data_IF_130916057211
#
_entry.id   IF_130916057211
#
_cell.length_a   1.000
_cell.length_b   1.000
_cell.length_c   1.000
_cell.angle_alpha   90.00
_cell.angle_beta   90.00
_cell.angle_gamma   90.00
#
_symmetry.space_group_name_H-M   'P 1'
#
loop_
_entity.id
_entity.type
_entity.pdbx_description
1 polymer ?
#
# COMPACT_ATOMS: atom_id res chain seq x y z
N UNK A 1 -8.63 -17.93 -9.24
CA UNK A 1 -8.73 -16.38 -9.48
C UNK A 1 -7.65 -15.49 -9.73
N UNK A 2 -7.18 -14.48 -10.01
CA UNK A 2 -6.55 -13.86 -10.20
C UNK A 2 -5.78 -13.06 -8.94
N UNK A 3 -4.52 -13.36 -8.75
CA UNK A 3 -3.79 -13.17 -7.28
C UNK A 3 -3.47 -11.78 -6.95
N UNK A 4 -3.56 -11.44 -5.89
CA UNK A 4 -2.82 -10.00 -5.71
C UNK A 4 -1.33 -10.54 -4.97
N UNK A 5 -0.54 -9.88 -4.96
CA UNK A 5 0.91 -9.80 -4.18
C UNK A 5 1.23 -8.34 -3.87
N UNK A 6 1.10 -8.40 -2.83
CA UNK A 6 1.99 -7.31 -2.38
C UNK A 6 2.97 -7.61 -1.71
N UNK A 7 4.29 -6.43 -2.01
CA UNK A 7 5.34 -6.22 -1.34
C UNK A 7 5.55 -4.85 -0.47
N UNK A 8 6.17 -5.19 0.57
CA UNK A 8 5.70 -4.45 1.78
C UNK A 8 6.25 -4.56 2.91
N UNK A 9 7.14 -3.56 4.09
CA UNK A 9 7.37 -3.65 5.39
C UNK A 9 6.06 -4.14 6.09
N UNK A 10 6.40 -5.05 7.39
CA UNK A 10 5.69 -4.82 8.37
C UNK A 10 5.76 -4.93 9.84
N UNK A 11 5.38 -4.48 10.21
CA UNK A 11 6.03 -4.16 11.70
C UNK A 11 4.42 -3.96 12.87
N UNK A 12 4.96 -3.98 13.98
CA UNK A 12 3.84 -4.18 15.41
C UNK A 12 3.73 -2.73 15.90
N UNK A 13 2.69 -2.05 15.44
CA UNK A 13 2.47 -0.70 15.94
C UNK A 13 1.96 -0.83 17.85
N UNK A 14 2.29 -0.46 18.59
CA UNK A 14 2.15 -0.26 19.52
C UNK A 14 2.27 1.16 20.66
N UNK A 15 0.79 1.03 20.80
CA UNK A 15 0.12 2.73 20.59
C UNK A 15 -0.09 3.20 22.31
N UNK A 16 0.56 4.02 22.71
CA UNK A 16 0.45 4.73 24.52
C UNK A 16 0.00 6.04 24.00
N UNK A 17 -0.93 6.20 25.37
CA UNK A 17 -1.80 6.87 25.66
C UNK A 17 -1.47 7.69 26.53
N UNK A 18 -1.28 8.94 27.05
CA UNK A 18 -0.71 9.22 28.32
C UNK A 18 0.14 8.66 28.90
N UNK A 19 1.45 7.84 28.35
CA UNK A 19 2.35 7.13 28.91
C UNK A 19 2.12 5.85 28.89
N UNK A 20 1.00 5.11 29.47
CA UNK A 20 0.49 3.72 28.79
C UNK A 20 0.43 2.68 27.78
N UNK A 21 0.82 1.65 27.69
CA UNK A 21 0.30 1.44 26.12
C UNK A 21 -1.14 0.46 25.91
N UNK A 22 -1.70 1.13 25.50
CA UNK A 22 -3.16 0.84 25.19
C UNK A 22 -3.80 0.12 23.93
N UNK A 23 -2.58 -0.16 23.47
CA UNK A 23 -3.00 -1.21 21.91
C UNK A 23 -2.17 -1.53 21.42
N UNK A 24 -1.62 -2.94 20.57
CA UNK A 24 -0.64 -3.58 19.34
C UNK A 24 -1.38 -3.80 18.62
N UNK A 25 -0.97 -3.22 17.21
CA UNK A 25 -1.69 -3.54 15.98
C UNK A 25 -0.66 -3.98 15.04
N UNK A 26 -0.75 -4.76 14.32
CA UNK A 26 0.51 -5.27 12.83
C UNK A 26 -0.25 -4.42 11.99
N UNK A 27 0.84 -3.57 10.90
CA UNK A 27 0.59 -2.77 10.44
C UNK A 27 1.45 -2.34 9.33
N UNK A 28 1.29 -1.73 8.47
CA UNK A 28 2.27 -1.53 7.17
C UNK A 28 1.69 -1.09 6.20
N UNK A 29 2.09 -0.32 5.01
CA UNK A 29 0.98 0.62 3.92
C UNK A 29 0.50 -1.06 3.34
N UNK A 30 1.13 -1.39 2.66
CA UNK A 30 0.82 -2.66 2.33
C UNK A 30 0.22 -3.61 2.61
N UNK A 31 0.71 -3.98 4.07
CA UNK A 31 0.21 -4.76 4.55
C UNK A 31 -1.11 -4.44 5.09
N UNK A 32 -1.64 -3.26 5.77
CA UNK A 32 -2.94 -2.71 5.13
C UNK A 32 -3.75 -3.44 4.24
N UNK A 33 -3.23 -2.88 3.17
CA UNK A 33 -3.77 -3.45 2.14
C UNK A 33 -4.28 -4.51 2.10
N UNK A 34 -3.23 -5.26 1.81
CA UNK A 34 -3.62 -6.69 2.06
C UNK A 34 -4.57 -7.37 2.72
N UNK A 35 -4.40 -7.18 4.05
CA UNK A 35 -5.55 -7.47 5.27
C UNK A 35 -7.10 -7.11 4.77
N UNK A 36 -7.24 -5.61 3.68
CA UNK A 36 -8.34 -5.28 3.64
C UNK A 36 -9.02 -6.28 2.58
N UNK A 37 -7.95 -6.61 1.91
CA UNK A 37 -8.35 -7.59 0.34
C UNK A 37 -8.54 -8.82 1.15
N UNK A 38 -7.33 -9.62 1.91
CA UNK A 38 -8.29 -10.30 2.52
C UNK A 38 -9.44 -10.69 2.60
N UNK A 39 -10.14 -9.99 3.93
CA UNK A 39 -11.20 -10.02 4.41
C UNK A 39 -12.68 -9.86 3.42
N UNK A 40 -11.97 -9.07 2.04
CA UNK A 40 -13.15 -9.05 0.76
C UNK A 40 -12.65 -10.47 0.40
N UNK A 41 -12.06 -11.34 0.99
CA UNK A 41 -12.39 -12.97 -0.02
C UNK A 41 -11.02 -13.11 -1.55
N UNK A 42 -10.32 -11.81 -1.93
CA UNK A 42 -9.66 -11.91 -2.83
C UNK A 42 -8.20 -12.91 -3.01
N UNK A 43 -7.84 -13.80 -3.62
CA UNK A 43 -6.80 -14.50 -3.54
C UNK A 43 -5.43 -13.62 -3.47
N UNK A 44 -5.01 -13.15 -2.04
CA UNK A 44 -4.28 -12.03 -1.44
C UNK A 44 -2.78 -12.57 -0.67
N UNK A 45 -1.94 -12.29 -1.46
CA UNK A 45 -0.38 -12.48 -0.36
C UNK A 45 0.38 -11.29 -0.36
N UNK A 46 1.16 -11.60 0.84
CA UNK A 46 2.16 -10.70 1.19
C UNK A 46 3.71 -11.05 0.89
N UNK A 47 4.54 -10.38 -0.05
CA UNK A 47 6.25 -10.80 0.31
C UNK A 47 6.66 -9.80 1.26
N UNK A 48 7.24 -9.86 1.96
CA UNK A 48 8.04 -9.12 3.51
C UNK A 48 8.93 -9.88 4.48
N UNK A 49 8.85 -9.31 5.02
CA UNK A 49 10.31 -10.01 6.21
C UNK A 49 9.93 -9.90 7.81
N UNK A 50 9.81 -10.69 8.67
CA UNK A 50 9.69 -11.12 10.23
C UNK A 50 10.82 -11.98 10.41
N UNK A 51 11.04 -11.55 11.83
CA UNK A 51 11.90 -12.41 12.77
C UNK A 51 10.87 -13.47 13.18
N UNK A 52 11.73 -14.70 13.40
CA UNK A 52 11.34 -15.72 13.78
C UNK A 52 11.31 -15.85 15.59
N UNK A 53 10.13 -15.26 15.95
CA UNK A 53 10.20 -14.30 17.29
C UNK A 53 8.63 -14.29 17.43
N UNK A 54 8.26 -14.22 18.43
CA UNK A 54 6.65 -14.20 19.19
C UNK A 54 5.91 -13.43 18.67
N UNK A 55 6.52 -11.86 18.16
CA UNK A 55 6.30 -10.94 17.49
C UNK A 55 5.97 -11.18 15.56
N UNK A 56 6.54 -11.93 15.52
CA UNK A 56 6.34 -12.41 13.69
C UNK A 56 5.39 -13.38 13.92
N UNK A 57 5.41 -14.24 14.89
CA UNK A 57 4.34 -15.61 15.06
C UNK A 57 2.88 -14.95 14.89
N UNK A 58 2.84 -13.72 15.64
CA UNK A 58 1.04 -12.76 16.31
C UNK A 58 0.83 -12.24 14.32
N UNK A 59 2.32 -11.63 14.22
CA UNK A 59 1.39 -11.17 12.96
C UNK A 59 1.21 -12.51 11.87
N UNK A 60 1.88 -12.98 11.85
CA UNK A 60 1.58 -14.23 10.76
C UNK A 60 0.49 -14.76 10.95
N UNK A 61 0.16 -15.09 11.97
CA UNK A 61 -1.49 -15.82 12.68
C UNK A 61 -2.41 -14.74 12.14
N UNK A 62 -2.06 -13.05 12.61
CA UNK A 62 -2.85 -12.28 12.08
C UNK A 62 -3.50 -12.16 10.78
N UNK A 63 -2.42 -12.29 10.04
CA UNK A 63 -2.37 -12.33 8.25
C UNK A 63 -3.38 -13.59 7.77
N UNK A 64 -3.29 -14.88 8.48
CA UNK A 64 -3.82 -16.06 8.09
C UNK A 64 -5.48 -15.98 8.48
N UNK A 65 -5.89 -15.66 10.06
CA UNK A 65 -6.69 -14.82 10.42
C UNK A 65 -7.77 -13.94 8.95
N UNK A 66 -7.16 -13.28 8.34
CA UNK A 66 -7.63 -12.31 7.45
C UNK A 66 -7.30 -12.77 6.00
N UNK A 67 -7.29 -14.04 6.08
CA UNK A 67 -7.30 -15.10 4.01
C UNK A 67 -6.02 -14.36 3.72
N UNK A 68 -5.10 -13.77 4.56
CA UNK A 68 -3.75 -13.43 3.72
C UNK A 68 -2.54 -14.22 3.28
N UNK A 69 -2.06 -14.41 2.06
CA UNK A 69 -1.26 -15.97 2.02
C UNK A 69 0.46 -15.49 2.91
N UNK A 70 0.54 -16.14 2.97
CA UNK A 70 1.85 -16.18 4.21
C UNK A 70 3.03 -17.17 3.94
N UNK A 71 3.32 -17.77 2.52
CA UNK A 71 3.93 -18.36 1.79
C UNK A 71 5.10 -17.80 1.23
N UNK A 72 5.28 -16.59 1.29
CA UNK A 72 6.15 -15.34 1.08
C UNK A 72 6.61 -14.47 2.13
N UNK A 73 6.61 -14.32 2.77
CA UNK A 73 7.60 -14.46 4.40
C UNK A 73 9.00 -14.93 4.66
N UNK A 74 9.99 -14.14 4.15
CA UNK A 74 11.18 -14.01 4.68
C UNK A 74 11.30 -14.06 7.02
N UNK A 75 11.57 -15.47 6.69
CA UNK A 75 11.41 -15.61 8.35
C UNK A 75 13.29 -16.01 9.18
N UNK A 76 13.74 -14.70 8.78
CA UNK A 76 15.05 -15.01 9.47
C UNK A 76 15.21 -15.34 10.84
N UNK A 77 16.41 -15.70 11.54
CA UNK A 77 16.52 -16.52 12.51
C UNK A 77 16.56 -15.33 13.68
N UNK A 78 15.80 -15.36 15.11
CA UNK A 78 16.13 -14.51 16.04
C UNK A 78 17.54 -14.21 16.54
N UNK A 79 18.32 -15.07 16.28
CA UNK A 79 19.97 -14.18 16.47
C UNK A 79 20.38 -13.44 15.61
N UNK A 80 19.95 -13.69 14.19
CA UNK A 80 20.06 -12.50 12.80
C UNK A 80 19.77 -11.35 13.07
N UNK A 81 18.19 -11.67 13.46
CA UNK A 81 17.45 -9.72 13.73
C UNK A 81 16.09 -10.42 13.74
N UNK A 82 14.99 -9.75 14.48
CA UNK A 82 13.95 -9.30 14.98
C UNK A 82 12.83 -8.51 14.63
N UNK A 83 11.76 -9.20 14.88
CA UNK A 83 10.61 -8.04 14.21
C UNK A 83 10.39 -6.71 14.47
N UNK A 84 10.36 -6.37 13.49
CA UNK A 84 10.02 -4.35 13.55
C UNK A 84 8.78 -4.30 14.42
N UNK A 85 9.51 -2.98 15.37
CA UNK A 85 8.16 -2.82 16.08
C UNK A 85 8.13 -0.92 16.30
N UNK A 86 7.26 -0.33 16.15
CA UNK A 86 7.12 0.93 16.67
C UNK A 86 6.05 0.98 17.88
N UNK A 87 6.78 2.08 18.12
CA UNK A 87 6.12 2.72 19.91
C UNK A 87 5.64 4.42 19.25
N UNK A 88 3.94 4.16 19.20
CA UNK A 88 2.81 5.69 18.98
C UNK A 88 2.73 6.28 19.86
N UNK A 89 3.21 7.36 20.41
CA UNK A 89 3.34 8.10 21.67
C UNK A 89 2.06 8.75 20.95
N UNK A 90 1.02 9.24 21.24
CA UNK A 90 -0.44 10.13 21.15
C UNK A 90 -0.29 11.39 22.39
N UNK A 91 -0.42 12.03 21.39
CA UNK A 91 -0.49 13.91 22.23
C UNK A 91 -1.34 13.87 22.17
N UNK A 92 -2.32 15.14 23.33
CA UNK A 92 -3.85 15.77 23.61
C UNK A 92 -4.56 15.61 22.15
N UNK A 93 -3.50 16.18 21.23
CA UNK A 93 -4.40 15.66 19.84
C UNK A 93 -4.54 14.83 18.92
N UNK A 94 -3.85 13.47 19.60
CA UNK A 94 -4.13 12.39 18.63
C UNK A 94 -2.92 12.76 17.96
N UNK A 95 -1.72 13.30 17.89
CA UNK A 95 -0.95 13.27 16.86
C UNK A 95 0.30 11.97 17.20
N UNK A 96 0.62 11.25 16.85
CA UNK A 96 1.60 10.30 16.92
C UNK A 96 3.43 10.46 16.61
N UNK A 97 3.78 10.25 17.92
CA UNK A 97 5.32 10.32 17.74
C UNK A 97 5.67 9.06 17.61
N UNK A 98 6.42 8.79 16.91
CA UNK A 98 6.93 7.04 16.42
C UNK A 98 8.67 7.12 17.07
N UNK A 99 8.65 6.20 17.54
CA UNK A 99 10.08 5.31 17.79
C UNK A 99 10.00 4.37 17.04
N UNK A 100 10.96 4.22 15.96
CA UNK A 100 10.89 2.48 15.42
C UNK A 100 12.38 2.08 15.98
N UNK A 101 12.18 0.59 16.41
CA UNK A 101 13.21 -0.55 16.94
C UNK A 101 13.10 -1.40 15.86
N UNK A 102 14.26 -1.83 15.07
CA UNK A 102 14.14 -3.21 14.23
C UNK A 102 15.70 -3.68 14.05
N UNK A 103 15.63 -4.71 13.92
CA UNK A 103 17.33 -5.29 13.86
C UNK A 103 17.50 -6.50 13.04
N UNK A 104 17.81 -6.22 11.66
CA UNK A 104 17.38 -7.02 10.38
C UNK A 104 18.66 -7.59 9.88
N UNK A 105 18.56 -9.01 9.65
CA UNK A 105 20.09 -9.55 8.67
C UNK A 105 20.69 -8.96 7.90
N UNK A 106 21.84 -9.20 7.48
CA UNK A 106 22.55 -8.96 6.36
C UNK A 106 21.91 -8.97 4.94
N UNK A 107 21.31 -10.22 4.72
CA UNK A 107 21.07 -11.22 3.86
C UNK A 107 19.49 -10.87 3.96
N UNK A 108 18.57 -10.04 3.42
CA UNK A 108 17.00 -9.49 3.59
C UNK A 108 16.03 -10.47 2.35
N UNK A 109 15.19 -10.27 2.54
CA UNK A 109 14.23 -10.45 1.73
C UNK A 109 14.46 -11.65 0.97
N UNK A 110 14.97 -13.09 1.37
CA UNK A 110 15.33 -14.03 1.05
C UNK A 110 13.98 -15.34 0.92
N UNK A 111 12.91 -14.99 0.28
CA UNK A 111 11.93 -15.50 -0.74
C UNK A 111 11.91 -16.75 -1.92
N UNK A 112 11.07 -17.24 -1.31
CA UNK A 112 10.71 -18.21 -2.83
C UNK A 112 9.25 -17.35 -3.86
N UNK A 113 10.25 -17.40 -5.15
CA UNK A 113 9.30 -15.96 -5.39
C UNK A 113 8.14 -16.92 -6.26
N UNK A 114 7.13 -15.81 -5.84
CA UNK A 114 5.66 -16.47 -6.34
C UNK A 114 5.58 -16.58 -7.92
N UNK A 115 4.91 -17.72 -8.30
CA UNK A 115 4.35 -18.01 -9.58
C UNK A 115 3.74 -16.36 -9.84
N UNK A 116 3.64 -15.75 -10.79
CA UNK A 116 3.30 -14.59 -11.40
C UNK A 116 2.33 -15.60 -12.83
N UNK A 117 1.34 -14.86 -12.50
CA UNK A 117 0.84 -15.59 -14.02
C UNK A 117 0.00 -14.22 -14.88
N UNK A 118 -1.05 -14.31 -15.91
CA UNK A 118 -0.97 -12.95 -16.76
C UNK A 118 -1.92 -12.11 -16.02
N UNK A 119 -2.11 -11.55 -15.77
CA UNK A 119 -3.18 -10.02 -15.40
C UNK A 119 -3.13 -10.55 -13.97
N UNK A 120 -2.20 -10.94 -13.36
CA UNK A 120 -2.00 -10.88 -11.59
C UNK A 120 -1.84 -9.48 -11.57
N UNK A 121 -1.86 -8.92 -10.32
CA UNK A 121 -1.75 -7.76 -9.73
C UNK A 121 -0.29 -7.46 -8.57
N UNK A 122 0.22 -6.46 -8.98
CA UNK A 122 1.50 -6.48 -7.64
C UNK A 122 1.15 -5.31 -7.43
N UNK A 123 1.15 -4.63 -5.85
CA UNK A 123 1.03 -3.48 -5.18
C UNK A 123 2.26 -3.84 -4.18
N UNK A 124 3.33 -2.83 -4.58
CA UNK A 124 4.30 -2.31 -4.32
C UNK A 124 4.58 -0.73 -3.82
N UNK A 125 5.07 -0.14 -2.51
CA UNK A 125 5.14 0.92 -2.47
C UNK A 125 5.90 1.02 -0.97
N UNK A 126 5.81 2.29 -0.51
CA UNK A 126 6.52 2.87 0.48
C UNK A 126 7.82 2.92 0.67
N UNK A 127 9.24 3.05 2.03
CA UNK A 127 9.91 3.27 2.02
C UNK A 127 10.62 1.63 1.51
N UNK A 128 9.98 0.44 1.54
CA UNK A 128 10.60 -0.52 1.28
C UNK A 128 11.11 -1.31 -0.26
N UNK A 129 10.16 -0.08 -1.11
CA UNK A 129 10.09 -0.22 -2.29
C UNK A 129 11.77 0.89 -2.82
N UNK A 130 11.81 1.27 -2.23
CA UNK A 130 12.78 2.04 -2.19
C UNK A 130 14.56 1.96 -1.49
N UNK A 131 14.42 0.99 -0.48
CA UNK A 131 15.41 0.87 0.19
C UNK A 131 16.45 0.33 -0.60
N UNK A 132 17.52 0.50 -0.13
CA UNK A 132 18.41 0.44 -1.03
C UNK A 132 19.42 -0.69 -0.76
N UNK A 133 19.19 -1.71 0.15
CA UNK A 133 19.46 -3.01 0.64
C UNK A 133 18.31 -3.83 0.38
N UNK A 134 17.46 -3.80 -0.29
CA UNK A 134 16.15 -4.29 -0.99
C UNK A 134 16.17 -4.27 -1.86
N UNK A 135 17.00 -3.30 -2.65
CA UNK A 135 16.15 -2.73 -4.47
C UNK A 135 16.41 -4.04 -4.84
N UNK A 136 17.24 -4.14 -5.61
CA UNK A 136 17.75 -5.56 -6.13
C UNK A 136 16.64 -6.59 -6.27
N UNK A 137 16.46 -7.17 -5.08
CA UNK A 137 15.25 -8.49 -4.86
C UNK A 137 14.22 -7.77 -5.24
N UNK A 138 13.74 -6.57 -4.97
CA UNK A 138 12.40 -5.79 -5.30
C UNK A 138 12.67 -5.31 -6.46
N UNK A 139 13.23 -5.35 -7.37
CA UNK A 139 13.41 -4.71 -8.56
C UNK A 139 13.61 -6.33 -9.69
N UNK A 140 14.06 -7.60 -8.87
CA UNK A 140 13.90 -8.96 -10.05
C UNK A 140 12.75 -9.03 -9.89
N UNK A 141 12.08 -8.91 -8.70
CA UNK A 141 10.80 -9.72 -8.85
C UNK A 141 10.11 -8.45 -9.87
N UNK A 142 9.78 -7.57 -9.51
CA UNK A 142 8.52 -6.31 -10.29
C UNK A 142 9.00 -6.74 -11.96
N UNK A 143 10.51 -7.01 -12.77
CA UNK A 143 10.74 -7.15 -13.90
C UNK A 143 9.93 -8.72 -13.86
N UNK A 144 10.37 -9.69 -13.47
CA UNK A 144 9.62 -11.20 -13.38
C UNK A 144 8.07 -10.63 -13.69
N UNK A 145 7.63 -9.97 -12.93
CA UNK A 145 6.26 -9.75 -13.27
C UNK A 145 5.92 -8.86 -14.32
N UNK A 146 6.60 -8.28 -14.78
CA UNK A 146 6.10 -7.20 -16.26
C UNK A 146 6.58 -8.21 -17.28
N UNK A 147 7.27 -9.14 -17.02
CA UNK A 147 7.61 -10.53 -18.41
C UNK A 147 6.12 -11.26 -18.57
N UNK A 148 5.80 -11.53 -16.69
CA UNK A 148 4.65 -12.34 -16.70
C UNK A 148 3.44 -11.36 -17.30
N UNK A 149 3.69 -10.06 -17.83
CA UNK A 149 2.24 -9.41 -18.03
C UNK A 149 1.48 -9.46 -16.67
N UNK A 150 1.44 -8.94 -15.91
CA UNK A 150 0.77 -8.99 -14.42
C UNK A 150 1.05 -7.25 -14.38
N UNK A 151 -0.47 -6.53 -13.57
CA UNK A 151 -0.72 -5.13 -13.46
C UNK A 151 0.45 -4.57 -12.54
N UNK A 152 1.17 -3.34 -12.58
CA UNK A 152 1.66 -2.89 -11.54
C UNK A 152 0.93 -1.81 -11.23
N UNK A 153 1.25 -1.88 -9.98
CA UNK A 153 0.49 -0.95 -9.15
C UNK A 153 1.49 -0.04 -7.89
N UNK A 154 1.65 1.18 -8.07
CA UNK A 154 2.94 1.84 -7.25
C UNK A 154 2.49 2.83 -6.27
N UNK A 155 2.55 2.99 -5.23
CA UNK A 155 2.16 3.85 -4.38
C UNK A 155 3.31 4.10 -3.31
N UNK A 156 3.58 5.43 -3.57
CA UNK A 156 5.44 5.76 -2.64
C UNK A 156 5.02 5.55 -1.52
N UNK A 157 4.07 6.63 -1.17
CA UNK A 157 3.60 6.42 0.38
C UNK A 157 4.91 7.05 1.41
N UNK A 158 5.17 7.87 1.27
CA UNK A 158 6.41 8.81 1.04
C UNK A 158 6.55 9.86 2.15
N UNK A 159 6.57 9.18 3.05
CA UNK A 159 6.65 10.05 4.66
C UNK A 159 7.69 11.55 4.64
N UNK A 160 7.06 12.00 5.42
CA UNK A 160 7.67 13.12 5.18
C UNK A 160 9.14 12.93 6.22
N UNK A 161 8.91 12.09 7.60
CA UNK A 161 10.07 11.89 7.79
C UNK A 161 11.58 11.19 7.23
N UNK A 162 11.20 10.92 5.96
CA UNK A 162 12.58 10.31 5.05
C UNK A 162 13.01 11.25 3.51
N UNK A 163 12.08 12.68 3.74
CA UNK A 163 12.38 13.87 3.07
C UNK A 163 13.92 14.17 2.67
N UNK A 164 14.37 14.07 3.89
CA UNK A 164 16.52 14.68 3.72
C UNK A 164 16.81 13.37 3.10
N UNK A 165 15.82 12.14 2.39
CA UNK A 165 17.05 11.24 1.67
C UNK A 165 15.99 11.46 0.12
N UNK A 166 15.28 12.56 0.30
CA UNK A 166 14.44 11.97 -1.36
C UNK A 166 15.21 12.52 -2.54
N UNK A 167 16.33 13.14 -2.03
CA UNK A 167 17.21 13.52 -3.60
C UNK A 167 18.04 12.17 -3.72
N UNK A 168 18.26 11.42 -2.92
CA UNK A 168 18.86 10.43 -3.03
C UNK A 168 18.61 9.31 -3.53
N UNK A 169 17.00 8.91 -3.17
CA UNK A 169 16.04 8.14 -3.31
C UNK A 169 15.62 8.41 -5.03
N UNK A 170 15.56 9.20 -5.38
CA UNK A 170 14.62 9.75 -6.42
C UNK A 170 15.25 9.10 -7.60
N UNK A 171 16.50 8.49 -8.12
CA UNK A 171 16.62 7.47 -8.87
C UNK A 171 15.52 6.28 -8.89
N UNK A 172 15.37 5.85 -7.53
CA UNK A 172 14.72 4.36 -7.43
C UNK A 172 13.33 4.82 -7.38
N UNK A 173 12.95 5.83 -6.83
CA UNK A 173 11.41 6.66 -7.05
C UNK A 173 11.34 6.27 -8.57
N UNK A 174 12.19 7.08 -9.59
CA UNK A 174 11.77 6.95 -10.71
C UNK A 174 11.72 6.21 -11.82
N UNK A 175 12.50 5.16 -11.59
CA UNK A 175 12.14 3.95 -11.98
C UNK A 175 10.65 2.84 -11.73
N UNK A 176 10.33 2.98 -10.07
CA UNK A 176 9.11 2.68 -9.70
C UNK A 176 8.22 2.98 -10.85
N UNK A 177 8.09 4.16 -10.83
CA UNK A 177 6.94 5.05 -11.77
C UNK A 177 7.02 4.27 -13.21
N UNK A 178 8.11 3.86 -13.61
CA UNK A 178 8.80 3.45 -14.75
C UNK A 178 8.06 2.22 -15.40
N UNK A 179 8.02 1.42 -14.26
CA UNK A 179 7.67 0.32 -13.80
C UNK A 179 5.63 -0.24 -13.69
N UNK A 180 5.18 1.12 -13.14
CA UNK A 180 3.83 1.27 -12.49
C UNK A 180 3.26 1.09 -14.35
N UNK A 181 1.93 0.55 -13.73
CA UNK A 181 1.02 1.02 -14.79
C UNK A 181 -0.20 1.78 -14.18
N UNK A 182 -0.18 1.29 -12.59
CA UNK A 182 -0.77 2.86 -12.02
C UNK A 182 -0.18 2.88 -11.15
N UNK A 183 -0.42 4.56 -10.80
CA UNK A 183 0.21 5.47 -9.94
C UNK A 183 -0.69 5.82 -8.80
N UNK A 184 -0.42 5.76 -7.54
CA UNK A 184 -1.30 6.40 -6.53
C UNK A 184 -0.63 7.39 -5.37
N UNK A 185 -0.57 8.24 -4.86
CA UNK A 185 -0.14 8.62 -4.05
C UNK A 185 -1.31 9.78 -3.56
N UNK A 186 -1.08 10.59 -2.00
CA UNK A 186 -1.28 11.66 -1.36
C UNK A 186 -0.63 13.03 -2.05
N UNK A 187 -1.41 13.89 -1.78
CA UNK A 187 -0.76 15.37 -2.17
C UNK A 187 0.60 15.63 -1.08
N UNK A 188 0.39 14.63 -0.11
CA UNK A 188 1.41 15.10 0.90
C UNK A 188 2.34 14.27 -0.11
N UNK A 189 2.41 12.87 -0.32
CA UNK A 189 4.01 12.35 -1.11
C UNK A 189 4.48 13.17 -2.49
N UNK A 190 3.31 13.83 -2.82
CA UNK A 190 4.33 14.36 -4.10
C UNK A 190 4.69 15.88 -3.57
N UNK A 191 3.66 16.49 -2.84
CA UNK A 191 4.47 17.64 -2.26
C UNK A 191 6.26 17.36 -1.30
N UNK A 192 6.24 16.30 -0.89
CA UNK A 192 7.44 15.85 -0.18
C UNK A 192 8.40 15.32 -1.52
N UNK A 193 7.90 14.39 -2.60
CA UNK A 193 9.05 14.06 -3.35
C UNK A 193 9.66 15.15 -4.53
N UNK A 194 8.47 16.09 -4.81
CA UNK A 194 8.25 16.64 -6.46
C UNK A 194 8.10 18.27 -5.96
N UNK A 195 8.11 19.05 -4.37
CA UNK A 195 7.28 20.53 -3.85
C UNK A 195 6.45 20.29 -4.66
N UNK A 196 5.43 19.71 -4.95
CA UNK A 196 4.38 20.13 -6.27
C UNK A 196 3.00 19.93 -5.73
N UNK A 197 2.05 20.96 -5.53
CA UNK A 197 0.46 20.21 -4.74
C UNK A 197 -0.46 20.59 -5.87
N UNK A 198 0.07 20.84 -6.50
CA UNK A 198 -1.33 20.86 -8.10
C UNK A 198 -1.45 19.60 -8.49
N UNK A 199 -1.80 18.94 -8.48
CA UNK A 199 -2.74 17.23 -8.84
C UNK A 199 -1.92 17.37 -10.78
N UNK A 200 -2.59 18.61 -11.55
CA UNK A 200 -2.58 18.22 -12.29
C UNK A 200 -1.04 18.73 -12.99
N UNK A 201 -0.11 19.66 -12.81
CA UNK A 201 0.95 20.14 -12.81
C UNK A 201 1.92 18.69 -12.10
N UNK A 202 1.56 18.16 -10.90
CA UNK A 202 2.17 16.67 -11.17
C UNK A 202 2.35 15.25 -11.97
N UNK A 203 1.04 15.42 -12.34
CA UNK A 203 0.78 14.56 -13.31
C UNK A 203 1.37 15.04 -14.81
N UNK A 204 1.36 16.23 -15.35
CA UNK A 204 2.23 16.32 -16.34
C UNK A 204 3.74 16.63 -16.56
N UNK A 205 4.35 16.79 -15.22
CA UNK A 205 5.35 17.45 -15.03
C UNK A 205 6.46 16.13 -14.31
N UNK A 206 5.45 15.03 -13.74
CA UNK A 206 6.40 14.53 -13.03
C UNK A 206 6.22 12.87 -13.24
N UNK A 207 4.83 12.38 -13.92
CA UNK A 207 4.10 11.20 -13.49
C UNK A 207 3.86 10.56 -15.19
N UNK A 208 3.30 11.62 -16.12
CA UNK A 208 2.67 11.24 -17.59
C UNK A 208 3.44 10.87 -18.03
N UNK A 209 5.19 10.98 -18.38
CA UNK A 209 6.14 10.74 -19.03
C UNK A 209 6.36 9.18 -18.60
N UNK A 210 6.06 8.15 -17.18
CA UNK A 210 6.23 7.38 -17.11
C UNK A 210 5.19 6.22 -16.57
N UNK A 211 4.01 6.45 -16.34
CA UNK A 211 2.52 6.02 -15.83
C UNK A 211 1.13 7.01 -16.49
N UNK A 212 0.73 6.15 -17.65
CA UNK A 212 -0.62 6.89 -17.72
C UNK A 212 -1.61 7.05 -16.99
N UNK A 213 -1.98 6.23 -15.98
CA UNK A 213 -3.02 6.10 -15.24
C UNK A 213 -2.24 6.70 -13.60
N UNK A 214 -3.10 7.75 -13.46
CA UNK A 214 -2.34 8.40 -12.21
C UNK A 214 -3.61 8.90 -11.35
N UNK A 215 -3.64 8.32 -9.69
CA UNK A 215 -4.66 8.59 -9.01
C UNK A 215 -4.00 9.74 -7.74
N UNK A 216 -4.46 10.74 -8.00
CA UNK A 216 -4.13 11.59 -6.48
C UNK A 216 -5.26 11.67 -6.00
N UNK A 217 -4.11 11.82 -4.16
CA UNK A 217 -5.72 11.59 -3.47
C UNK A 217 -5.09 12.93 -2.55
N UNK A 218 -6.59 13.90 -2.14
CA UNK A 218 -6.36 15.21 -1.33
C UNK A 218 -7.04 14.87 -0.17
N UNK A 219 -7.03 13.78 0.78
CA UNK A 219 -7.85 13.49 2.02
C UNK A 219 -9.49 14.07 1.66
N UNK A 220 -10.01 14.70 2.21
CA UNK A 220 -11.48 15.49 2.72
C UNK A 220 -11.70 16.28 0.96
N UNK A 221 -10.84 16.32 0.23
CA UNK A 221 -10.56 17.76 -0.77
C UNK A 221 -11.02 16.61 -2.15
N UNK A 222 -11.03 15.10 -2.33
CA UNK A 222 -11.31 14.63 -3.38
C UNK A 222 -9.97 13.80 -3.77
N UNK A 223 -10.53 13.23 -5.18
CA UNK A 223 -9.59 12.61 -5.71
C UNK A 223 -9.33 13.30 -7.42
N UNK A 224 -8.66 13.00 -7.56
CA UNK A 224 -8.32 13.31 -9.05
C UNK A 224 -7.41 11.86 -9.90
N UNK A 225 -7.99 11.34 -11.09
CA UNK A 225 -7.78 10.94 -11.59
C UNK A 225 -7.57 11.32 -13.15
N UNK A 226 -6.26 11.11 -13.17
CA UNK A 226 -5.60 10.93 -14.82
C UNK A 226 -4.91 9.29 -15.58
N UNK A 227 -5.81 9.83 -16.65
CA UNK A 227 -5.74 8.58 -17.32
C UNK A 227 -5.73 8.81 -19.17
N UNK A 228 -5.49 7.86 -19.86
CA UNK A 228 -5.30 8.18 -21.09
C UNK A 228 -6.79 8.52 -21.59
N UNK A 229 -7.60 8.57 -21.50
CA UNK A 229 -8.68 8.61 -22.04
C UNK A 229 -9.58 10.21 -21.42
N UNK A 230 -8.53 10.49 -20.40
CA UNK A 230 -8.93 12.25 -19.83
C UNK A 230 -8.87 12.62 -18.30
N UNK A 231 -9.40 13.21 -17.89
CA UNK A 231 -8.93 13.82 -16.29
C UNK A 231 -10.15 13.89 -15.69
N UNK A 232 -10.63 13.30 -14.38
CA UNK A 232 -11.62 13.22 -13.72
C UNK A 232 -11.82 13.73 -12.16
N UNK A 233 -12.20 14.98 -11.35
CA UNK A 233 -12.52 14.52 -10.18
C UNK A 233 -13.87 13.58 -9.61
N UNK A 234 -13.31 13.45 -8.25
CA UNK A 234 -14.53 12.83 -8.12
C UNK A 234 -14.81 13.65 -6.32
N UNK A 235 -15.63 13.81 -5.74
CA UNK A 235 -15.82 13.97 -4.50
C UNK A 235 -16.19 13.36 -3.45
N UNK A 236 -15.25 13.92 -2.00
CA UNK A 236 -15.59 12.84 -1.06
C UNK A 236 -16.44 12.94 -0.12
N UNK A 237 -17.59 12.15 -0.02
CA UNK A 237 -18.62 12.33 1.06
C UNK A 237 -17.95 12.40 2.41
N UNK A 238 -18.43 13.79 3.44
CA UNK A 238 -17.86 14.30 4.22
C UNK A 238 -18.09 13.37 5.71
N UNK A 239 -16.95 13.09 6.20
CA UNK A 239 -17.36 11.62 7.18
C UNK A 239 -16.72 12.82 8.47
N UNK A 240 -17.32 12.31 9.32
CA UNK A 240 -16.10 12.81 10.76
C UNK A 240 -15.28 11.69 11.26
N UNK A 241 -14.18 11.60 10.79
CA UNK A 241 -13.26 10.36 11.22
C UNK A 241 -13.38 10.18 12.95
N UNK A 242 -13.17 9.00 13.21
CA UNK A 242 -12.59 8.38 13.90
C UNK A 242 -10.68 7.94 14.59
N UNK A 243 -10.76 7.93 12.99
CA UNK A 243 -8.98 7.84 12.85
C UNK A 243 -9.25 7.88 11.15
N UNK A 244 -7.96 8.63 10.47
CA UNK A 244 -7.11 8.61 9.31
C UNK A 244 -6.52 7.42 8.74
N UNK A 245 -5.69 6.70 9.81
CA UNK A 245 -4.59 5.72 9.71
C UNK A 245 -5.31 4.75 9.01
N UNK A 246 -4.48 4.10 7.48
CA UNK A 246 -5.02 3.19 6.85
C UNK A 246 -5.74 3.10 5.89
N UNK A 247 -6.63 4.52 5.70
CA UNK A 247 -7.48 5.66 4.53
C UNK A 247 -7.03 4.96 3.47
N UNK A 248 -5.74 5.56 3.27
CA UNK A 248 -5.10 5.47 1.79
C UNK A 248 -4.91 3.90 1.56
N UNK A 249 -4.72 3.22 2.63
CA UNK A 249 -4.22 1.59 2.06
C UNK A 249 -5.43 0.78 1.80
N UNK A 250 -6.42 1.14 2.30
CA UNK A 250 -8.22 0.85 1.62
C UNK A 250 -8.66 1.40 1.07
N UNK A 251 -7.79 2.33 0.44
CA UNK A 251 -8.34 2.63 -0.83
C UNK A 251 -7.42 2.45 -1.90
N UNK A 252 -6.41 1.80 -1.52
CA UNK A 252 -5.93 0.86 -2.47
C UNK A 252 -6.44 -0.03 -2.47
N UNK A 253 -6.71 -0.73 -1.63
CA UNK A 253 -7.95 -2.37 -1.86
C UNK A 253 -8.85 -2.20 -2.43
N UNK A 254 -9.55 -0.73 -2.51
CA UNK A 254 -10.39 -0.84 -3.11
C UNK A 254 -10.72 -0.74 -4.70
N UNK A 255 -9.50 -0.28 -5.07
CA UNK A 255 -8.84 0.00 -6.57
C UNK A 255 -8.69 -1.25 -7.06
N UNK A 256 -7.37 -2.14 -6.55
CA UNK A 256 -7.67 -3.83 -6.52
C UNK A 256 -8.68 -4.55 -6.52
N UNK A 257 -9.94 -4.27 -5.73
CA UNK A 257 -10.54 -5.32 -5.61
C UNK A 257 -11.63 -4.92 -6.57
N UNK A 258 -12.01 -3.51 -7.31
CA UNK A 258 -12.65 -3.05 -8.25
C UNK A 258 -11.98 -3.51 -9.64
N UNK A 259 -10.50 -3.69 -9.86
CA UNK A 259 -9.90 -4.68 -10.86
C UNK A 259 -10.40 -5.87 -11.39
N UNK A 260 -10.05 -6.67 -9.76
CA UNK A 260 -10.63 -8.50 -10.20
C UNK A 260 -12.20 -8.23 -10.20
N UNK A 261 -12.84 -7.17 -9.42
CA UNK A 261 -14.32 -7.37 -9.53
C UNK A 261 -14.74 -7.12 -10.78
N UNK A 262 -14.53 -6.12 -11.83
CA UNK A 262 -14.76 -6.27 -13.22
C UNK A 262 -14.03 -6.77 -14.10
N UNK A 263 -13.26 -7.84 -13.60
CA UNK A 263 -12.25 -8.59 -15.01
C UNK A 263 -10.99 -7.24 -15.58
N UNK A 264 -10.58 -6.41 -14.81
CA UNK A 264 -9.91 -5.57 -15.69
C UNK A 264 -8.78 -6.09 -16.30
N UNK A 265 -7.97 -6.29 -17.44
CA UNK A 265 -7.07 -7.27 -17.26
C UNK A 265 -6.13 -6.03 -17.65
N UNK A 266 -4.58 -6.26 -17.66
CA UNK A 266 -3.72 -5.19 -18.40
C UNK A 266 -4.18 -4.66 -19.39
N UNK A 267 -4.21 -5.24 -20.44
CA UNK A 267 -4.05 -4.61 -21.97
C UNK A 267 -5.72 -3.56 -22.09
N UNK A 268 -6.52 -4.22 -21.00
CA UNK A 268 -7.88 -3.18 -20.96
C UNK A 268 -7.68 -1.88 -19.87
N UNK A 269 -7.20 -2.11 -18.96
CA UNK A 269 -6.85 -0.71 -17.91
C UNK A 269 -6.22 0.22 -18.72
N UNK A 270 -5.57 0.39 -19.75
CA UNK A 270 -4.88 1.33 -20.84
C UNK A 270 -6.10 2.00 -21.20
N UNK A 271 -6.71 1.06 -22.10
CA UNK A 271 -8.44 1.87 -22.67
C UNK A 271 -9.39 2.44 -21.63
N UNK A 272 -9.58 1.72 -20.33
CA UNK A 272 -10.83 2.57 -19.81
C UNK A 272 -10.81 3.68 -19.75
N UNK A 273 -12.54 4.15 -20.02
CA UNK A 273 -12.50 5.32 -19.78
C UNK A 273 -12.99 6.16 -18.66
N UNK A 274 -12.85 7.41 -18.45
CA UNK A 274 -13.19 7.67 -16.98
C UNK A 274 -14.46 7.47 -16.22
N UNK A 275 -15.80 7.18 -16.64
CA UNK A 275 -16.34 6.35 -16.14
C UNK A 275 -16.14 4.73 -15.97
N UNK A 276 -15.67 4.04 -16.86
CA UNK A 276 -14.76 2.81 -15.95
C UNK A 276 -14.34 2.54 -14.76
N UNK A 277 -13.34 3.86 -15.36
CA UNK A 277 -12.74 4.50 -13.63
C UNK A 277 -13.56 4.20 -12.80
N UNK A 278 -14.73 5.27 -12.51
CA UNK A 278 -15.24 5.81 -11.80
C UNK A 278 -16.10 4.57 -10.77
N UNK A 279 -16.15 3.33 -11.92
CA UNK A 279 -17.01 2.44 -11.03
C UNK A 279 -16.17 1.81 -10.06
N UNK A 280 -14.74 1.72 -10.31
CA UNK A 280 -13.38 1.06 -9.83
C UNK A 280 -13.16 2.24 -8.41
N UNK A 281 -12.98 3.40 -8.70
CA UNK A 281 -12.63 4.69 -7.76
C UNK A 281 -14.16 4.50 -6.48
N UNK A 282 -15.06 4.31 -7.13
CA UNK A 282 -16.56 4.02 -5.88
C UNK A 282 -16.15 3.28 -4.97
N UNK A 283 -15.34 2.07 -5.16
CA UNK A 283 -15.05 0.87 -4.49
C UNK A 283 -14.08 1.69 -3.45
N UNK A 284 -12.98 2.12 -4.13
CA UNK A 284 -11.95 2.78 -2.92
C UNK A 284 -12.40 3.80 -1.77
N UNK A 285 -13.54 4.77 -2.44
CA UNK A 285 -14.06 5.61 -1.83
C UNK A 285 -14.84 5.40 -0.47
N UNK A 286 -15.65 4.32 -0.94
CA UNK A 286 -16.53 3.70 0.31
C UNK A 286 -15.73 2.73 0.97
N UNK A 287 -14.51 2.44 0.56
CA UNK A 287 -14.04 1.68 1.62
C UNK A 287 -13.00 2.52 2.42
N UNK A 288 -12.38 3.68 1.83
CA UNK A 288 -11.38 4.37 2.75
C UNK A 288 -12.60 5.02 3.80
N UNK A 289 -13.92 5.71 3.07
CA UNK A 289 -14.46 6.10 4.17
C UNK A 289 -15.08 5.58 5.58
N UNK A 290 -15.32 3.94 5.21
CA UNK A 290 -15.61 3.05 6.28
C UNK A 290 -14.40 2.55 6.98
N UNK A 291 -13.39 2.78 7.02
CA UNK A 291 -12.00 2.55 7.72
C UNK A 291 -11.24 3.99 8.48
N UNK A 292 -11.77 5.19 8.51
CA UNK A 292 -12.43 6.30 8.52
C UNK A 292 -13.04 6.21 9.69
N UNK A 293 -14.21 5.91 9.83
CA UNK A 293 -15.38 5.56 10.95
C UNK A 293 -15.04 4.65 12.01
N UNK A 294 -13.84 4.15 11.89
CA UNK A 294 -13.53 2.75 12.60
C UNK A 294 -12.35 3.14 13.31
N UNK A 295 -11.35 2.26 14.64
CA UNK A 295 -10.41 2.16 14.83
C UNK A 295 -9.61 1.42 14.14
N UNK A 296 -9.72 0.33 13.27
CA UNK A 296 -9.13 -0.25 12.70
C UNK A 296 -8.15 0.35 11.21
N UNK A 297 -6.96 0.00 11.15
CA UNK A 297 -6.03 0.35 10.11
C UNK A 297 -6.71 -0.51 8.64
N UNK A 298 -7.47 -0.92 9.13
CA UNK A 298 -8.22 -1.85 8.07
C UNK A 298 -9.36 -2.11 7.27
N UNK A 299 -10.14 -2.37 6.31
CA UNK A 299 -11.52 -2.23 6.12
C UNK A 299 -11.95 -3.45 7.02
N UNK A 300 -13.23 -2.88 7.95
CA UNK A 300 -13.96 -4.29 8.92
C UNK A 300 -14.40 -5.39 8.07
N UNK A 301 -13.98 -6.28 9.27
CA UNK A 301 -14.70 -7.38 8.74
C UNK A 301 -15.97 -7.28 8.29
N UNK A 302 -16.64 -6.99 9.54
CA UNK A 302 -18.24 -6.87 8.82
C UNK A 302 -18.64 -6.37 8.09
N UNK A 303 -17.78 -5.31 7.17
CA UNK A 303 -18.03 -4.31 6.01
C UNK A 303 -17.72 -5.16 4.83
N UNK A 304 -16.50 -5.54 5.13
CA UNK A 304 -15.74 -6.73 3.96
C UNK A 304 -16.81 -7.89 3.76
N UNK A 305 -17.75 -7.78 4.76
CA UNK A 305 -18.40 -9.53 4.08
C UNK A 305 -19.54 -9.18 3.49
N UNK A 306 -20.04 -8.19 3.22
CA UNK A 306 -21.40 -7.84 1.86
C UNK A 306 -20.24 -7.40 0.85
N UNK A 307 -19.15 -7.34 0.62
CA UNK A 307 -18.58 -7.15 -0.53
C UNK A 307 -17.53 -8.21 -1.14
N UNK A 308 -17.72 -9.94 -0.30
CA UNK A 308 -17.14 -10.72 -0.45
C UNK A 308 -17.05 -11.10 -2.34
N UNK A 309 -15.84 -11.38 -2.57
CA UNK A 309 -16.13 -11.97 -4.12
C UNK A 309 -15.85 -13.82 -3.99
#
# INVERSE_FOLDING_TARGET
>A
MRKIIGIGETILDIIFRNGQPTKAVPGGSTFNTTISLGRLGTDVSLITELGSDTIGDTITSFMKENNVGTQYIDRYSAEEGKTPISLAFLDEDNNAHYSFYHQFPDDRLDVVWPRIDNDDIIIFGSYFSINPLLRQRITDIIEYAQIRKAIIYYDPNFRAAHSHEAMKLMPAILENLEYADIVRGSSEDFETLFKQTDAEKTYRDNIKFYCPNFIYTRGGEGVELFCKTGHRHFDIEAVKPVSTIGAGDTFNAGILYGLIKHDITREKLYDLTTDEWAVIIDYALKFSAQVCLSEENYLPAEYAAGYKL
#
